data_IF_204313670398
#
_entry.id   IF_204313670398
#
_cell.length_a   1.000
_cell.length_b   1.000
_cell.length_c   1.000
_cell.angle_alpha   90.00
_cell.angle_beta   90.00
_cell.angle_gamma   90.00
#
_symmetry.space_group_name_H-M   'P 1'
#
loop_
_entity.id
_entity.type
_entity.pdbx_description
1 polymer ?
#
# COMPACT_ATOMS: atom_id res chain seq x y z
N UNK A 1 -17.78 -10.23 15.64
CA UNK A 1 -16.54 -10.84 15.22
C UNK A 1 -15.39 -9.89 15.57
N UNK A 2 -13.98 -10.45 16.08
CA UNK A 2 -13.04 -9.77 16.02
C UNK A 2 -12.63 -8.75 14.18
N UNK A 3 -12.29 -7.36 14.73
CA UNK A 3 -11.54 -6.57 13.42
C UNK A 3 -10.39 -7.56 11.78
N UNK A 4 -11.25 -7.07 11.34
CA UNK A 4 -9.92 -7.05 9.84
C UNK A 4 -8.66 -6.82 10.27
N UNK A 5 -8.81 -5.52 10.52
CA UNK A 5 -7.79 -4.54 10.63
C UNK A 5 -7.82 -3.52 12.53
N UNK A 6 -6.91 -3.83 13.40
CA UNK A 6 -6.93 -2.81 14.22
C UNK A 6 -5.30 -2.30 14.50
N UNK A 7 -5.69 -1.39 14.79
CA UNK A 7 -4.46 -0.32 14.99
C UNK A 7 -4.47 0.58 16.18
N UNK A 8 -3.84 0.27 17.15
CA UNK A 8 -3.95 1.09 18.68
C UNK A 8 -2.77 1.74 19.37
N UNK A 9 -3.02 2.83 19.19
CA UNK A 9 -1.74 3.73 19.87
C UNK A 9 -0.52 3.83 19.03
N UNK A 10 -0.55 3.52 17.84
CA UNK A 10 0.21 3.49 16.59
C UNK A 10 1.10 4.77 16.66
N UNK A 11 2.60 5.09 17.16
CA UNK A 11 3.42 6.17 16.42
C UNK A 11 4.10 5.69 15.71
N UNK A 12 4.56 6.45 15.25
CA UNK A 12 6.04 6.13 14.24
C UNK A 12 6.80 7.37 14.14
N UNK A 13 8.12 7.31 14.23
CA UNK A 13 9.49 8.20 14.37
C UNK A 13 10.16 7.71 13.24
N UNK A 14 10.89 8.58 12.32
CA UNK A 14 11.79 8.34 11.51
C UNK A 14 13.31 9.54 12.21
N UNK A 15 14.20 8.30 12.81
CA UNK A 15 15.52 9.70 12.34
C UNK A 15 16.24 9.87 11.21
N UNK A 16 16.06 11.38 11.12
CA UNK A 16 17.01 11.64 9.86
C UNK A 16 18.59 11.96 10.07
N UNK A 17 19.29 10.88 9.44
CA UNK A 17 20.78 11.70 9.76
C UNK A 17 21.30 12.81 9.05
N UNK A 18 21.33 14.16 8.61
CA UNK A 18 22.24 14.91 8.30
C UNK A 18 23.58 14.43 8.37
N UNK A 19 24.37 14.77 7.33
CA UNK A 19 25.56 14.54 6.97
C UNK A 19 26.33 12.93 7.55
N UNK A 20 26.01 12.14 7.50
CA UNK A 20 26.72 10.97 6.79
C UNK A 20 28.38 10.96 6.26
N UNK A 21 29.21 11.04 6.78
CA UNK A 21 30.64 11.28 6.48
C UNK A 21 31.33 10.34 6.31
N UNK A 22 30.76 9.96 4.56
CA UNK A 22 31.17 8.91 3.45
C UNK A 22 32.65 8.98 3.45
N UNK A 23 33.44 8.07 4.59
CA UNK A 23 34.87 7.61 3.86
C UNK A 23 35.89 7.94 4.99
N UNK A 24 36.57 6.90 5.43
CA UNK A 24 37.59 6.70 6.67
C UNK A 24 38.24 8.07 6.41
N UNK A 25 38.85 8.73 5.41
CA UNK A 25 39.50 10.16 5.54
C UNK A 25 38.77 11.54 5.80
N UNK A 26 37.07 11.47 6.11
CA UNK A 26 36.43 12.33 6.47
C UNK A 26 36.39 12.00 8.15
N UNK A 27 36.48 10.39 8.69
CA UNK A 27 36.18 10.40 10.32
C UNK A 27 37.62 10.90 10.64
N UNK A 28 38.88 10.53 9.66
CA UNK A 28 39.86 11.43 10.68
C UNK A 28 39.58 12.99 10.60
N UNK A 29 39.60 13.77 9.53
CA UNK A 29 39.62 14.86 9.81
C UNK A 29 38.56 15.53 10.46
N UNK A 30 37.40 14.79 11.04
CA UNK A 30 36.21 15.10 11.75
C UNK A 30 36.77 15.09 13.55
N UNK A 31 37.55 14.35 13.42
CA UNK A 31 38.66 14.52 15.54
C UNK A 31 39.35 15.64 15.28
N UNK A 32 39.50 16.64 14.69
CA UNK A 32 40.41 17.54 14.65
C UNK A 32 39.63 19.00 14.64
N UNK A 33 38.19 18.39 14.02
CA UNK A 33 37.34 19.85 13.64
C UNK A 33 35.89 19.48 14.22
N UNK A 34 35.88 20.33 15.74
CA UNK A 34 34.81 20.38 16.40
C UNK A 34 32.95 20.34 16.12
N UNK A 35 33.43 20.52 14.43
CA UNK A 35 31.97 21.35 14.03
C UNK A 35 31.41 20.56 13.34
N UNK A 36 31.17 19.06 13.25
CA UNK A 36 30.65 18.07 12.27
C UNK A 36 29.68 17.34 13.29
N UNK A 37 29.51 17.88 14.17
CA UNK A 37 28.00 16.76 15.37
C UNK A 37 27.13 16.55 14.06
N UNK A 38 26.65 15.12 14.21
CA UNK A 38 25.71 14.70 13.19
C UNK A 38 24.67 15.22 13.98
N UNK A 39 23.72 15.48 12.99
CA UNK A 39 22.67 16.23 13.57
C UNK A 39 21.30 15.37 13.31
N UNK A 40 21.20 14.81 14.50
CA UNK A 40 20.26 14.03 14.34
C UNK A 40 18.58 14.63 14.51
N UNK A 41 17.76 14.51 13.49
CA UNK A 41 16.19 15.50 13.41
C UNK A 41 15.46 13.99 13.61
N UNK A 42 14.33 14.11 14.73
CA UNK A 42 13.42 13.19 14.85
C UNK A 42 12.32 13.77 13.99
N UNK A 43 12.04 13.73 13.32
CA UNK A 43 10.42 13.77 12.46
C UNK A 43 9.45 12.26 13.25
N UNK A 44 8.11 12.96 13.29
CA UNK A 44 7.42 12.35 13.86
C UNK A 44 6.16 12.51 12.65
N UNK A 45 6.00 10.77 12.28
CA UNK A 45 4.96 10.75 11.03
C UNK A 45 3.96 10.61 11.43
N UNK A 46 3.79 9.46 12.07
CA UNK A 46 2.50 8.89 13.31
C UNK A 46 1.96 9.29 14.42
N UNK A 47 1.56 9.62 14.88
CA UNK A 47 1.27 10.22 16.22
C UNK A 47 0.01 10.16 16.59
N UNK A 48 -0.37 8.73 17.53
CA UNK A 48 -1.43 8.53 18.57
C UNK A 48 -2.35 7.56 17.74
N UNK A 49 -2.16 7.06 16.44
CA UNK A 49 -3.38 6.58 15.88
C UNK A 49 -3.98 5.15 15.90
N UNK A 50 -5.59 5.62 16.19
CA UNK A 50 -6.45 4.16 16.12
C UNK A 50 -7.20 4.31 15.36
N UNK A 51 -7.21 2.93 14.77
CA UNK A 51 -8.15 2.50 13.34
C UNK A 51 -8.73 1.00 13.90
N UNK A 52 -9.76 0.99 13.37
CA UNK A 52 -10.77 -0.52 13.42
C UNK A 52 -11.34 -0.69 12.51
N UNK A 53 -11.49 -1.66 11.61
CA UNK A 53 -12.05 -2.28 10.26
C UNK A 53 -12.41 -3.42 10.17
N UNK A 54 -13.17 -3.70 9.86
CA UNK A 54 -13.97 -5.05 10.70
C UNK A 54 -13.89 -5.70 8.94
N UNK A 55 -14.39 -6.94 9.13
CA UNK A 55 -14.13 -8.42 7.77
C UNK A 55 -15.23 -7.28 6.90
N UNK A 56 -14.88 -7.68 5.51
CA UNK A 56 -15.98 -6.47 4.52
C UNK A 56 -15.89 -5.60 4.25
N UNK A 57 -15.74 -4.43 5.54
CA UNK A 57 -15.72 -3.50 5.55
C UNK A 57 -14.62 -2.65 4.52
N UNK A 58 -14.83 -1.29 4.04
CA UNK A 58 -14.21 -0.65 2.93
C UNK A 58 -13.84 0.85 3.41
N UNK A 59 -12.28 0.94 3.91
CA UNK A 59 -11.90 2.09 5.00
C UNK A 59 -11.03 3.08 3.49
N UNK A 60 -11.25 4.43 3.65
CA UNK A 60 -10.74 5.68 2.94
C UNK A 60 -9.46 6.05 3.95
N UNK A 61 -8.48 5.94 3.46
CA UNK A 61 -7.55 7.15 4.60
C UNK A 61 -7.82 8.38 3.02
N UNK A 62 -7.90 9.42 3.36
CA UNK A 62 -7.95 10.52 3.25
C UNK A 62 -6.74 11.86 4.08
N UNK A 63 -6.18 12.83 3.32
CA UNK A 63 -5.33 13.62 4.01
C UNK A 63 -4.51 14.29 2.95
N UNK A 64 -3.64 15.17 2.85
CA UNK A 64 -2.26 15.87 1.96
C UNK A 64 -1.16 15.42 2.23
N UNK A 65 -0.33 15.85 0.79
CA UNK A 65 0.90 14.86 0.83
C UNK A 65 1.42 14.80 2.61
N UNK A 66 2.38 13.96 2.73
CA UNK A 66 3.02 14.06 4.13
C UNK A 66 2.09 13.95 5.14
N UNK A 67 0.78 13.45 5.28
CA UNK A 67 0.18 13.77 6.58
C UNK A 67 0.46 12.37 7.01
N UNK A 68 1.28 11.32 6.08
CA UNK A 68 1.00 9.94 6.97
C UNK A 68 0.30 8.99 6.26
N UNK A 69 -0.37 9.02 5.31
CA UNK A 69 -1.32 7.89 4.69
C UNK A 69 -0.35 6.75 4.40
N UNK A 70 0.80 6.73 3.30
CA UNK A 70 1.45 5.98 3.13
C UNK A 70 2.27 5.07 4.31
N UNK A 71 3.01 5.70 5.42
CA UNK A 71 3.43 5.48 6.45
C UNK A 71 2.56 4.28 7.02
N UNK A 72 1.58 4.76 7.84
CA UNK A 72 0.27 3.94 8.25
C UNK A 72 0.16 2.91 7.40
N UNK A 73 -0.51 2.80 5.73
CA UNK A 73 -0.82 1.75 5.23
C UNK A 73 0.28 0.70 4.93
N UNK A 74 1.65 1.33 4.82
CA UNK A 74 3.10 0.35 4.98
C UNK A 74 3.37 -0.25 6.36
N UNK A 75 2.67 0.20 7.57
CA UNK A 75 2.87 -0.20 9.11
C UNK A 75 1.39 -1.50 9.05
N UNK A 76 0.50 -0.70 8.03
CA UNK A 76 -1.32 -2.22 8.66
C UNK A 76 -0.64 -3.48 7.31
N UNK A 77 0.47 -3.04 6.51
CA UNK A 77 0.86 -4.05 5.19
C UNK A 77 2.03 -5.12 5.81
N UNK A 78 2.67 -4.30 7.49
CA UNK A 78 3.61 -5.50 7.95
C UNK A 78 5.56 -4.80 7.44
N UNK A 79 4.79 -4.25 6.16
CA UNK A 79 6.41 -3.59 5.51
C UNK A 79 7.39 -2.61 6.32
N UNK A 80 6.46 -1.94 7.06
CA UNK A 80 7.03 -0.99 8.60
C UNK A 80 6.25 -1.70 10.22
N UNK A 81 7.65 -1.42 10.84
CA UNK A 81 7.30 -1.64 12.12
C UNK A 81 6.68 -0.21 12.70
N UNK A 82 5.88 0.03 13.92
CA UNK A 82 5.17 0.77 14.28
C UNK A 82 6.70 1.19 15.28
N UNK A 83 6.65 2.69 15.89
CA UNK A 83 7.88 2.82 16.83
C UNK A 83 7.22 2.49 17.99
N UNK A 84 5.87 2.42 18.28
CA UNK A 84 5.12 2.31 19.61
C UNK A 84 3.61 1.92 19.03
N UNK A 85 3.20 1.00 20.12
CA UNK A 85 1.50 0.68 19.87
C UNK A 85 1.97 -0.55 18.99
N UNK A 86 0.95 -0.96 18.25
CA UNK A 86 0.42 -2.47 18.16
C UNK A 86 0.11 -2.09 16.70
N UNK A 87 -0.30 -3.04 15.61
CA UNK A 87 -1.43 -3.14 14.61
C UNK A 87 -1.30 -5.13 14.29
N UNK A 88 -2.98 -5.33 14.46
CA UNK A 88 -3.53 -6.83 13.89
C UNK A 88 -3.66 -6.90 12.62
N UNK A 89 -3.31 -7.78 11.96
CA UNK A 89 -4.33 -7.70 10.64
C UNK A 89 -5.13 -8.88 11.03
N UNK A 90 -6.00 -9.91 10.35
CA UNK A 90 -6.47 -11.29 10.45
C UNK A 90 -6.91 -11.40 8.59
N UNK A 91 -5.96 -12.36 8.17
CA UNK A 91 -6.08 -12.71 6.76
C UNK A 91 -5.16 -12.71 6.16
N UNK A 92 -4.96 -13.04 5.17
CA UNK A 92 -3.93 -12.67 3.94
C UNK A 92 -4.06 -11.04 3.53
N UNK A 93 -3.04 -10.14 3.46
CA UNK A 93 -2.84 -9.15 3.21
C UNK A 93 -2.26 -8.96 1.61
N UNK A 94 -2.79 -8.54 0.84
CA UNK A 94 -1.74 -7.97 -0.60
C UNK A 94 -2.05 -6.10 -0.39
N UNK A 95 -0.38 -5.96 -0.45
CA UNK A 95 -0.93 -4.69 -0.57
C UNK A 95 -0.34 -4.20 -1.98
N UNK A 96 -1.06 -3.14 -2.48
CA UNK A 96 -1.18 -2.59 -3.64
C UNK A 96 -0.29 -1.04 -3.86
N UNK A 97 0.65 -0.66 -2.57
CA UNK A 97 1.10 0.59 -2.33
C UNK A 97 2.37 0.88 -3.62
N UNK A 98 2.94 -0.77 -3.51
CA UNK A 98 4.08 -0.72 -4.68
C UNK A 98 3.49 -1.37 -5.63
N UNK A 99 3.13 -1.57 -6.30
CA UNK A 99 3.05 -2.66 -7.37
C UNK A 99 4.47 -2.74 -8.17
N UNK A 100 4.76 -4.33 -8.11
CA UNK A 100 6.16 -4.76 -8.51
C UNK A 100 7.33 -4.72 -7.47
N UNK A 101 6.73 -4.30 -6.35
CA UNK A 101 7.77 -4.88 -5.14
C UNK A 101 7.75 -6.59 -4.98
N UNK A 102 9.29 -6.82 -4.60
CA UNK A 102 9.66 -8.00 -4.34
C UNK A 102 9.89 -8.70 -5.97
N UNK A 103 9.42 -8.30 -7.02
CA UNK A 103 9.77 -8.45 -8.42
C UNK A 103 10.71 -8.83 -8.49
N UNK A 104 11.67 -10.11 -8.89
CA UNK A 104 12.95 -10.16 -9.52
C UNK A 104 13.23 -9.78 -10.92
N UNK A 105 13.82 -8.81 -11.62
CA UNK A 105 14.06 -8.51 -13.24
C UNK A 105 14.71 -9.44 -13.58
N UNK A 106 15.41 -10.36 -12.86
CA UNK A 106 15.91 -11.27 -14.24
C UNK A 106 14.98 -12.65 -14.33
N UNK A 107 13.70 -13.00 -13.24
CA UNK A 107 12.81 -13.89 -13.47
C UNK A 107 11.77 -13.77 -14.90
N UNK A 108 11.14 -14.33 -15.47
CA UNK A 108 10.49 -14.29 -16.04
C UNK A 108 8.90 -13.46 -15.52
N UNK A 109 8.10 -13.31 -16.30
CA UNK A 109 6.75 -12.55 -15.79
C UNK A 109 6.18 -13.80 -15.02
N UNK A 110 6.07 -14.92 -15.51
CA UNK A 110 5.54 -16.44 -14.99
C UNK A 110 6.31 -16.42 -13.94
N UNK A 111 7.77 -16.64 -13.63
CA UNK A 111 7.90 -16.86 -12.32
C UNK A 111 8.60 -15.71 -11.14
N UNK A 112 7.98 -14.68 -12.15
CA UNK A 112 7.28 -13.43 -10.82
C UNK A 112 5.86 -13.13 -9.92
N UNK A 113 5.19 -14.16 -11.16
CA UNK A 113 3.67 -14.37 -10.43
C UNK A 113 3.58 -15.26 -8.98
N UNK A 114 4.77 -16.63 -9.26
CA UNK A 114 4.87 -17.08 -7.86
C UNK A 114 5.77 -16.82 -6.78
N UNK A 115 7.18 -15.98 -7.41
CA UNK A 115 7.46 -14.96 -6.22
C UNK A 115 6.44 -14.12 -5.88
N UNK A 116 5.99 -13.17 -6.09
CA UNK A 116 5.25 -11.85 -5.61
C UNK A 116 3.83 -12.96 -4.78
N UNK A 117 3.52 -13.57 -5.34
CA UNK A 117 2.11 -14.72 -4.72
C UNK A 117 2.96 -15.49 -3.43
N UNK A 118 3.85 -15.81 -3.30
CA UNK A 118 4.27 -16.56 -2.40
C UNK A 118 4.81 -15.16 -1.20
N UNK A 119 5.27 -14.27 -1.47
CA UNK A 119 5.38 -12.88 -0.44
C UNK A 119 4.41 -12.28 -0.15
N UNK A 120 3.09 -12.80 -0.40
CA UNK A 120 1.64 -12.52 0.35
C UNK A 120 1.13 -13.55 0.68
N UNK A 121 1.88 -14.81 1.33
CA UNK A 121 1.73 -15.92 2.29
C UNK A 121 1.00 -17.20 1.58
N UNK A 122 0.82 -16.95 -0.02
CA UNK A 122 -0.12 -18.15 -1.12
C UNK A 122 0.27 -18.87 -1.35
N UNK A 123 0.53 -20.48 -1.04
CA UNK A 123 0.66 -21.65 -1.64
C UNK A 123 0.80 -21.54 -3.10
N UNK A 124 2.13 -22.25 -3.41
CA UNK A 124 2.13 -22.58 -5.17
C UNK A 124 0.98 -23.77 -5.44
N UNK A 125 0.29 -24.72 -4.86
CA UNK A 125 -1.16 -25.20 -5.29
C UNK A 125 -2.52 -23.94 -5.31
N UNK A 126 -2.28 -23.19 -4.79
CA UNK A 126 -3.12 -22.08 -5.33
C UNK A 126 -3.23 -21.12 -6.42
N UNK A 127 -2.11 -20.99 -6.06
CA UNK A 127 -1.29 -19.98 -7.49
C UNK A 127 -1.41 -20.66 -8.60
N UNK A 128 -1.34 -21.95 -8.99
CA UNK A 128 -1.37 -22.60 -9.67
C UNK A 128 -2.74 -22.72 -10.45
N UNK A 129 -3.90 -22.79 -9.78
CA UNK A 129 -5.01 -22.64 -10.03
C UNK A 129 -5.79 -21.45 -10.48
N UNK A 130 -4.65 -19.94 -10.60
CA UNK A 130 -5.11 -19.16 -10.96
C UNK A 130 -4.01 -18.41 -11.61
N UNK A 131 -3.32 -19.15 -12.13
CA UNK A 131 -2.21 -18.47 -13.03
C UNK A 131 -2.73 -17.89 -14.74
N UNK A 132 -3.51 -18.68 -14.72
CA UNK A 132 -3.79 -18.62 -16.32
C UNK A 132 -4.93 -17.34 -16.17
N UNK A 133 -6.18 -17.01 -15.13
CA UNK A 133 -6.61 -16.21 -14.88
C UNK A 133 -5.84 -14.89 -14.63
N UNK A 134 -4.88 -14.71 -13.81
CA UNK A 134 -3.60 -13.65 -13.66
C UNK A 134 -3.20 -12.98 -15.01
N UNK A 135 -2.82 -14.17 -16.08
CA UNK A 135 -1.65 -13.72 -17.05
C UNK A 135 -3.19 -13.08 -18.02
N UNK A 136 -4.09 -13.60 -18.41
CA UNK A 136 -5.31 -13.35 -19.22
C UNK A 136 -5.72 -12.24 -18.61
N UNK A 137 -5.79 -11.56 -17.29
CA UNK A 137 -6.05 -10.31 -16.66
C UNK A 137 -5.39 -9.32 -16.82
N UNK A 138 -3.53 -9.65 -17.15
CA UNK A 138 -2.47 -8.83 -16.83
C UNK A 138 -1.99 -8.34 -18.46
N UNK A 139 -3.29 -8.84 -19.98
CA UNK A 139 -3.11 -8.96 -20.54
C UNK A 139 -1.25 -9.27 -21.32
N UNK A 140 -0.42 -9.77 -21.02
CA UNK A 140 0.69 -9.86 -20.90
C UNK A 140 0.85 -11.70 -21.38
N UNK A 141 0.49 -12.20 -21.86
CA UNK A 141 0.31 -13.61 -22.31
C UNK A 141 1.26 -13.54 -23.50
N UNK A 142 1.83 -12.69 -24.40
CA UNK A 142 2.68 -12.66 -25.56
C UNK A 142 3.77 -12.33 -24.34
N UNK A 143 4.24 -11.76 -23.61
CA UNK A 143 5.63 -11.65 -22.97
C UNK A 143 5.96 -12.12 -21.76
N UNK A 144 4.86 -13.03 -21.21
CA UNK A 144 4.97 -14.01 -20.09
C UNK A 144 6.09 -14.90 -19.90
N UNK A 145 6.86 -15.06 -20.73
CA UNK A 145 7.91 -15.89 -20.51
C UNK A 145 9.14 -15.40 -20.78
N UNK A 146 8.97 -13.75 -20.63
CA UNK A 146 10.25 -12.96 -20.35
C UNK A 146 10.30 -12.37 -19.59
N UNK A 147 12.00 -12.19 -19.44
CA UNK A 147 12.72 -11.43 -18.09
C UNK A 147 11.84 -10.49 -17.81
N UNK A 148 11.20 -9.64 -16.18
CA UNK A 148 10.82 -8.74 -16.31
C UNK A 148 11.50 -7.59 -16.64
N UNK A 149 13.27 -7.56 -16.62
CA UNK A 149 13.82 -6.36 -17.12
C UNK A 149 13.37 -5.88 -18.20
N UNK A 150 12.43 -6.40 -19.18
CA UNK A 150 12.38 -6.31 -20.70
C UNK A 150 11.02 -5.53 -20.27
N UNK A 151 10.41 -5.42 -19.06
CA UNK A 151 9.05 -4.65 -19.44
C UNK A 151 9.19 -3.71 -18.83
N UNK A 152 8.12 -2.60 -19.78
CA UNK A 152 7.93 -1.52 -19.11
C UNK A 152 7.29 -1.56 -17.87
N UNK A 153 7.45 -0.40 -17.24
CA UNK A 153 7.04 0.23 -15.75
C UNK A 153 5.32 0.06 -16.19
N UNK A 154 4.49 0.00 -16.74
CA UNK A 154 3.14 -0.49 -17.59
C UNK A 154 2.94 -1.70 -17.27
N UNK A 155 3.47 -2.54 -18.28
CA UNK A 155 3.67 -3.82 -17.46
C UNK A 155 3.67 -4.47 -16.76
N UNK A 156 4.98 -3.58 -15.84
CA UNK A 156 4.92 -4.19 -14.59
C UNK A 156 3.89 -3.98 -13.43
N UNK A 157 3.32 -2.90 -13.66
CA UNK A 157 2.03 -2.87 -12.68
C UNK A 157 0.95 -3.34 -13.33
N UNK A 158 0.39 -3.67 -14.43
CA UNK A 158 -0.54 -4.58 -14.81
C UNK A 158 -0.15 -6.23 -14.07
N UNK A 159 1.23 -6.60 -14.40
CA UNK A 159 1.29 -8.02 -13.62
C UNK A 159 0.73 -8.02 -12.48
N UNK A 160 1.68 -6.95 -11.65
CA UNK A 160 1.62 -6.92 -10.30
C UNK A 160 -0.18 -6.56 -9.09
N UNK A 161 -0.33 -5.98 -10.27
CA UNK A 161 -2.13 -5.46 -9.83
C UNK A 161 -2.84 -6.90 -10.29
N UNK A 162 -3.01 -7.81 -11.39
CA UNK A 162 -3.33 -9.13 -11.99
C UNK A 162 -3.29 -9.69 -10.77
N UNK A 163 -1.87 -10.03 -10.35
CA UNK A 163 -1.41 -10.94 -8.94
C UNK A 163 -1.72 -10.62 -7.94
N UNK A 164 -2.35 -9.64 -7.68
CA UNK A 164 -2.53 -9.46 -6.11
C UNK A 164 -4.37 -9.38 -5.76
N UNK A 165 -4.95 -9.05 -7.35
CA UNK A 165 -6.40 -9.31 -7.24
C UNK A 165 -7.14 -10.57 -7.41
N UNK A 166 -6.38 -11.71 -7.99
CA UNK A 166 -6.32 -12.57 -8.67
C UNK A 166 -6.27 -14.10 -7.37
N UNK A 167 -5.35 -13.11 -6.45
CA UNK A 167 -5.63 -14.48 -5.13
C UNK A 167 -6.04 -14.37 -4.31
N UNK A 168 -7.53 -13.64 -4.63
CA UNK A 168 -8.76 -13.62 -3.87
C UNK A 168 -7.50 -12.99 -1.85
N UNK A 169 -7.03 -12.20 -1.95
CA UNK A 169 -6.54 -11.75 -0.41
C UNK A 169 -8.39 -11.53 0.05
N UNK A 170 -7.89 -11.57 1.59
CA UNK A 170 -8.63 -11.25 3.07
C UNK A 170 -8.73 -9.85 3.00
N UNK A 171 -7.75 -8.91 2.55
CA UNK A 171 -7.44 -7.26 3.02
C UNK A 171 -6.61 -7.23 1.74
N UNK A 172 -7.12 -6.14 1.19
CA UNK A 172 -6.55 -5.50 -0.24
C UNK A 172 -6.27 -3.81 0.49
N UNK A 173 -4.72 -3.64 0.50
CA UNK A 173 -4.44 -1.80 0.88
C UNK A 173 -4.37 -1.45 -0.58
N UNK A 174 -4.44 -0.64 -0.90
CA UNK A 174 -4.43 0.21 -2.09
C UNK A 174 -3.87 1.97 -1.97
N UNK A 175 -2.58 2.27 -2.73
CA UNK A 175 -2.73 3.75 -2.51
C UNK A 175 -2.35 4.06 -3.85
N UNK A 176 -3.69 5.12 -4.20
CA UNK A 176 -3.65 6.11 -5.01
C UNK A 176 -3.52 5.46 -6.38
N UNK A 177 -3.42 4.06 -6.54
CA UNK A 177 -2.59 2.98 -7.62
C UNK A 177 -3.89 2.67 -8.26
N UNK A 178 -5.16 2.91 -8.11
CA UNK A 178 -6.75 2.67 -8.88
C UNK A 178 -6.08 3.34 -10.65
N UNK A 179 -4.74 4.01 -10.64
CA UNK A 179 -4.89 4.60 -11.60
C UNK A 179 -3.41 3.79 -13.00
N UNK A 180 -3.73 2.51 -12.88
CA UNK A 180 -2.99 1.07 -13.78
C UNK A 180 -2.86 1.66 -15.16
N UNK A 181 -2.35 1.59 -15.93
CA UNK A 181 -2.61 1.59 -17.39
C UNK A 181 -3.33 2.75 -18.15
N UNK A 182 -3.55 1.82 -19.11
CA UNK A 182 -5.11 3.04 -19.83
C UNK A 182 -6.56 2.95 -19.29
N UNK A 183 -7.08 3.52 -19.47
CA UNK A 183 -8.69 3.28 -18.83
C UNK A 183 -9.39 2.37 -19.10
N UNK A 184 -9.40 1.52 -20.35
CA UNK A 184 -9.93 0.14 -20.53
C UNK A 184 -9.33 -0.55 -19.17
N UNK A 185 -8.53 -0.61 -18.89
CA UNK A 185 -7.72 -1.44 -18.05
C UNK A 185 -7.41 -0.78 -16.58
N UNK A 186 -8.13 0.20 -16.50
CA UNK A 186 -8.43 1.13 -15.01
C UNK A 186 -9.86 0.37 -14.74
N UNK A 187 -10.53 0.58 -15.91
CA UNK A 187 -12.18 0.05 -15.57
C UNK A 187 -12.20 -1.57 -15.22
N UNK A 188 -11.42 -2.21 -15.52
CA UNK A 188 -11.30 -3.51 -15.41
C UNK A 188 -10.41 -3.31 -13.60
N UNK A 189 -10.06 -3.23 -14.01
CA UNK A 189 -9.32 -3.06 -12.40
C UNK A 189 -10.82 -2.59 -11.06
N UNK A 190 -11.21 -1.69 -11.59
CA UNK A 190 -12.13 -1.56 -10.78
C UNK A 190 -13.68 -2.09 -10.59
N UNK A 191 -13.69 -2.69 -11.77
CA UNK A 191 -14.82 -3.97 -11.56
C UNK A 191 -14.77 -5.26 -11.01
N UNK A 192 -13.00 -5.43 -11.12
CA UNK A 192 -12.41 -6.63 -10.20
C UNK A 192 -12.71 -6.38 -8.92
N UNK A 193 -11.87 -4.73 -8.17
CA UNK A 193 -12.18 -4.33 -6.73
C UNK A 193 -13.56 -4.88 -6.87
N UNK A 194 -15.09 -4.24 -7.04
CA UNK A 194 -15.71 -4.51 -6.76
C UNK A 194 -16.72 -5.90 -6.83
N UNK A 195 -15.96 -7.03 -7.60
CA UNK A 195 -16.68 -8.00 -7.40
C UNK A 195 -15.62 -8.64 -5.92
N UNK A 196 -14.67 -8.40 -5.82
CA UNK A 196 -14.04 -8.85 -4.19
C UNK A 196 -14.33 -8.52 -3.41
N UNK A 197 -14.85 -6.97 -3.74
CA UNK A 197 -15.42 -6.77 -1.87
C UNK A 197 -17.56 -6.61 -1.82
N UNK A 198 -18.10 -7.39 -3.26
CA UNK A 198 -18.94 -8.18 -3.23
C UNK A 198 -18.95 -10.03 -2.82
N UNK A 199 -17.59 -10.16 -2.50
CA UNK A 199 -17.23 -11.68 -2.09
C UNK A 199 -16.91 -11.42 -0.43
N UNK A 200 -16.91 -9.54 0.07
CA UNK A 200 -16.66 -9.92 1.74
C UNK A 200 -14.72 -9.72 2.09
N UNK A 201 -14.53 -9.14 0.95
CA UNK A 201 -13.01 -8.72 1.17
C UNK A 201 -12.95 -7.14 1.60
N UNK A 202 -11.88 -7.01 2.52
CA UNK A 202 -11.69 -5.58 3.34
C UNK A 202 -10.77 -5.04 2.65
N UNK A 203 -11.35 -3.49 2.09
CA UNK A 203 -10.46 -2.85 1.37
C UNK A 203 -9.74 -1.09 1.93
N UNK A 204 -8.44 -1.11 2.20
CA UNK A 204 -8.31 0.16 2.88
C UNK A 204 -7.08 1.20 1.59
N UNK A 205 -8.13 1.84 0.97
CA UNK A 205 -7.58 2.91 -0.18
C UNK A 205 -7.29 4.32 0.58
N UNK A 206 -6.14 4.29 0.04
CA UNK A 206 -5.45 5.93 0.73
C UNK A 206 -6.15 6.93 -0.98
N UNK A 207 -6.62 7.86 -0.65
CA UNK A 207 -6.55 8.60 -1.83
C UNK A 207 -6.51 10.17 -1.65
N UNK A 208 -6.09 10.71 -1.95
CA UNK A 208 -6.36 12.41 -2.00
C UNK A 208 -7.91 12.50 -2.75
N UNK A 209 -8.35 12.11 -3.28
CA UNK A 209 -9.57 12.47 -4.03
C UNK A 209 -10.80 11.87 -3.11
N UNK A 210 -11.67 12.71 -2.43
CA UNK A 210 -12.65 12.20 -2.18
C UNK A 210 -13.85 11.73 -3.02
N UNK A 211 -13.54 11.89 -4.04
CA UNK A 211 -14.64 10.99 -4.78
C UNK A 211 -14.51 10.03 -4.83
N UNK A 212 -12.85 9.48 -5.16
CA UNK A 212 -12.80 7.80 -5.15
C UNK A 212 -13.27 7.32 -3.78
N UNK A 213 -12.91 8.12 -2.82
CA UNK A 213 -13.46 7.52 -1.71
C UNK A 213 -14.15 7.08 -1.35
N UNK A 214 -15.23 7.74 -2.00
CA UNK A 214 -16.92 7.78 -2.01
C UNK A 214 -17.40 6.56 -2.87
N UNK A 215 -16.79 6.72 -3.92
CA UNK A 215 -17.18 5.81 -4.56
C UNK A 215 -16.46 3.94 -4.17
N UNK A 216 -15.73 3.70 -3.25
CA UNK A 216 -15.25 2.54 -3.39
C UNK A 216 -15.52 2.24 -1.31
N UNK A 217 -15.72 3.55 -1.01
CA UNK A 217 -15.29 2.84 0.45
C UNK A 217 -16.45 3.40 1.42
N UNK A 218 -16.90 3.04 2.40
CA UNK A 218 -17.92 2.72 3.10
C UNK A 218 -18.05 3.55 4.76
N UNK A 219 -16.91 3.91 4.74
CA UNK A 219 -16.16 4.92 5.75
C UNK A 219 -14.88 5.72 5.31
N UNK A 220 -14.69 6.84 6.15
CA UNK A 220 -13.47 7.34 5.83
C UNK A 220 -12.27 7.90 7.32
N UNK A 221 -11.42 7.98 7.06
CA UNK A 221 -10.51 8.51 7.97
C UNK A 221 -9.39 9.54 7.44
N UNK A 222 -9.70 11.00 8.04
CA UNK A 222 -8.52 12.21 7.23
C UNK A 222 -7.25 12.18 8.47
N UNK A 223 -6.28 12.16 7.96
CA UNK A 223 -5.23 12.16 8.29
C UNK A 223 -4.68 13.55 8.10
N UNK A 224 -4.17 14.60 9.20
CA UNK A 224 -3.18 15.68 9.39
C UNK A 224 -2.36 15.83 10.42
N UNK A 225 -0.78 15.84 9.94
CA UNK A 225 0.40 16.04 10.01
C UNK A 225 0.38 14.48 11.16
N UNK A 226 0.17 13.52 10.94
CA UNK A 226 0.60 12.15 11.54
C UNK A 226 -0.66 11.79 12.41
N UNK A 227 -1.64 12.60 12.33
CA UNK A 227 -2.95 12.03 13.70
C UNK A 227 -4.15 11.82 12.83
N UNK A 228 -5.37 11.44 13.48
CA UNK A 228 -6.77 11.49 13.07
C UNK A 228 -7.38 12.36 13.26
N UNK A 229 -7.82 13.41 12.39
CA UNK A 229 -8.71 14.65 12.60
C UNK A 229 -10.28 14.84 12.09
N UNK A 230 -10.30 13.70 11.43
CA UNK A 230 -11.81 13.90 11.08
C UNK A 230 -12.01 11.89 10.81
N UNK A 231 -13.06 11.67 10.74
CA UNK A 231 -13.71 10.21 10.65
C UNK A 231 -14.98 10.19 10.42
N UNK A 232 -15.62 9.67 9.47
CA UNK A 232 -16.98 9.35 8.95
C UNK A 232 -17.62 8.15 8.25
N UNK A 233 -18.52 8.11 8.33
CA UNK A 233 -19.45 7.18 7.29
C UNK A 233 -20.11 7.68 5.83
N UNK A 234 -19.60 7.08 5.12
CA UNK A 234 -19.87 7.65 3.75
C UNK A 234 -21.11 7.36 3.39
N UNK A 235 -22.11 8.11 3.38
CA UNK A 235 -23.65 8.50 3.05
C UNK A 235 -23.64 8.00 1.21
N UNK A 236 -23.60 7.27 0.76
CA UNK A 236 -24.02 7.21 -0.92
C UNK A 236 -24.69 8.39 -1.70
N UNK A 237 -25.83 8.55 -1.08
CA UNK A 237 -27.19 9.54 -1.25
C UNK A 237 -26.68 10.92 -0.80
N UNK A 238 -25.44 10.86 -0.57
CA UNK A 238 -25.24 12.50 -0.41
C UNK A 238 -23.65 12.93 -0.74
N UNK A 239 -23.32 14.23 -1.67
CA UNK A 239 -21.84 14.69 -1.41
C UNK A 239 -21.34 14.83 -0.71
N UNK A 240 -19.87 13.95 -1.07
CA UNK A 240 -19.08 13.63 0.41
C UNK A 240 -18.40 14.93 0.35
N UNK A 241 -18.07 14.91 1.70
CA UNK A 241 -17.20 16.45 2.53
C UNK A 241 -16.59 16.89 1.71
N UNK A 242 -16.73 18.45 1.27
CA UNK A 242 -15.31 18.99 0.08
C UNK A 242 -13.95 19.16 1.15
N UNK A 243 -12.73 19.25 0.40
CA UNK A 243 -11.66 19.12 0.94
C UNK A 243 -11.78 20.56 1.76
N UNK A 244 -11.21 20.32 2.94
CA UNK A 244 -11.34 21.88 3.85
C UNK A 244 -9.89 22.41 3.14
N UNK A 245 -10.76 23.61 2.79
CA UNK A 245 -9.60 24.93 2.00
C UNK A 245 -8.78 25.52 2.81
N UNK A 246 -7.40 25.14 2.19
CA UNK A 246 -6.33 25.25 2.79
C UNK A 246 -6.32 27.22 2.96
#
# INVERSE_FOLDING_TARGET
>A
MPPAVLVEHVRKEFILRHNRAMGMKTRFLALFHQSKRERREHFLALDDINLRVEPGEALGLLGHNGSGKSTLLQIIAGILEPSQGRVITRGRVAPLIQLGVGFNPELTGFENIFLNASLYGFLNRDIKKRVKDIIEFSELAHFIDTPLKNYSSGMQMRLGFAVAVHLQPDILLADEILAVGDQPFQDKCHARIAELRAQGMTLILVSHSSEQVSKFCDQYVRLDQGRVVEEGRIDKNTPTPSPARS
#
